data_IF_105466564059
#
_entry.id   IF_105466564059
#
_cell.length_a   1.000
_cell.length_b   1.000
_cell.length_c   1.000
_cell.angle_alpha   90.00
_cell.angle_beta   90.00
_cell.angle_gamma   90.00
#
_symmetry.space_group_name_H-M   'P 1'
#
loop_
_entity.id
_entity.type
_entity.pdbx_description
1 polymer ?
#
# COMPACT_ATOMS: atom_id res chain seq x y z
N UNK A 1 -12.03 16.79 10.86
CA UNK A 1 -12.62 15.98 9.47
C UNK A 1 -12.78 16.34 8.62
N UNK A 2 -12.52 16.20 7.06
CA UNK A 2 -12.38 16.32 6.22
C UNK A 2 -14.47 15.73 5.82
N UNK A 3 -15.54 16.55 5.53
CA UNK A 3 -17.21 15.67 5.18
C UNK A 3 -16.16 14.44 4.36
N UNK A 4 -17.39 13.22 4.22
CA UNK A 4 -17.54 12.31 3.26
C UNK A 4 -17.68 12.92 1.80
N UNK A 5 -18.33 13.73 1.81
CA UNK A 5 -18.65 14.63 0.47
C UNK A 5 -17.49 15.47 -0.27
N UNK A 6 -17.03 15.99 0.90
CA UNK A 6 -15.11 16.73 0.50
C UNK A 6 -14.24 15.98 -0.33
N UNK A 7 -14.26 14.60 0.29
CA UNK A 7 -13.12 13.38 -0.11
C UNK A 7 -13.50 12.95 -1.09
N UNK A 8 -15.26 12.81 -1.55
CA UNK A 8 -15.60 12.17 -3.13
C UNK A 8 -15.30 13.29 -3.87
N UNK A 9 -15.67 14.32 -4.16
CA UNK A 9 -15.07 16.00 -4.41
C UNK A 9 -13.86 15.49 -5.32
N UNK A 10 -13.19 15.73 -3.89
CA UNK A 10 -11.55 15.22 -4.59
C UNK A 10 -11.23 13.94 -4.85
N UNK A 11 -11.97 12.97 -4.44
CA UNK A 11 -11.75 11.87 -5.47
C UNK A 11 -11.89 11.97 -6.78
N UNK A 12 -13.03 12.28 -6.94
CA UNK A 12 -13.60 12.54 -8.49
C UNK A 12 -12.93 13.18 -9.46
N UNK A 13 -12.44 14.61 -9.07
CA UNK A 13 -11.49 15.47 -9.64
C UNK A 13 -10.03 14.50 -10.13
N UNK A 14 -9.63 14.19 -9.47
CA UNK A 14 -8.33 13.61 -9.68
C UNK A 14 -8.47 12.28 -10.44
N UNK A 15 -9.63 11.57 -10.54
CA UNK A 15 -9.87 10.40 -11.27
C UNK A 15 -10.01 10.80 -12.90
N UNK A 16 -11.03 11.77 -12.90
CA UNK A 16 -10.81 12.69 -14.39
C UNK A 16 -9.94 13.58 -14.82
N UNK A 17 -8.61 14.25 -14.13
CA UNK A 17 -7.85 15.11 -14.31
C UNK A 17 -6.55 14.21 -15.21
N UNK A 18 -6.21 12.28 -14.20
CA UNK A 18 -5.44 11.56 -14.51
C UNK A 18 -5.92 10.65 -15.74
N UNK A 19 -6.90 10.79 -16.05
CA UNK A 19 -7.43 9.71 -17.10
C UNK A 19 -7.34 10.55 -18.62
N UNK A 20 -7.60 11.71 -18.67
CA UNK A 20 -7.49 12.49 -19.96
C UNK A 20 -5.93 12.34 -19.88
N UNK A 21 -4.84 12.41 -19.86
CA UNK A 21 -3.27 12.63 -19.95
C UNK A 21 -2.90 11.19 -20.54
N UNK A 22 -3.00 10.16 -20.41
CA UNK A 22 -2.64 8.47 -20.81
C UNK A 22 -3.14 8.61 -22.46
N UNK A 23 -3.30 8.73 -23.31
CA UNK A 23 -3.07 8.50 -25.03
C UNK A 23 -1.45 8.71 -25.67
N UNK A 24 -0.26 8.22 -25.62
CA UNK A 24 0.22 8.36 -27.35
C UNK A 24 0.64 7.33 -27.33
N UNK A 25 -0.05 6.70 -28.48
CA UNK A 25 0.28 5.71 -30.00
C UNK A 25 1.45 6.36 -30.66
N UNK A 26 2.21 4.93 -29.77
CA UNK A 26 3.12 4.87 -31.71
C UNK A 26 4.34 5.57 -32.14
N UNK A 27 5.71 6.29 -32.27
CA UNK A 27 6.35 6.25 -33.26
C UNK A 27 7.73 6.02 -33.09
N UNK A 28 8.57 4.81 -33.85
CA UNK A 28 9.97 5.47 -34.19
C UNK A 28 11.20 5.09 -33.34
N UNK A 29 11.81 4.08 -32.93
CA UNK A 29 13.26 3.35 -33.22
C UNK A 29 14.43 4.00 -33.14
N UNK A 30 15.27 3.26 -32.16
CA UNK A 30 16.23 4.11 -31.94
C UNK A 30 17.14 2.56 -31.28
N UNK A 31 18.73 2.43 -31.80
CA UNK A 31 19.24 1.35 -32.05
C UNK A 31 19.60 0.74 -30.52
N UNK A 32 19.99 -0.75 -30.79
CA UNK A 32 20.29 -1.99 -30.04
C UNK A 32 21.85 -1.94 -29.24
N UNK A 33 22.66 -1.00 -29.73
CA UNK A 33 24.51 -1.64 -29.59
C UNK A 33 24.93 -0.72 -28.43
N UNK A 34 24.25 -0.01 -27.23
CA UNK A 34 25.40 0.56 -26.78
C UNK A 34 25.19 0.54 -25.30
N UNK A 35 24.19 0.17 -24.69
CA UNK A 35 24.19 -0.71 -23.46
C UNK A 35 24.99 -1.83 -22.91
N UNK A 36 25.92 -2.46 -23.11
CA UNK A 36 26.38 -3.59 -22.68
C UNK A 36 27.75 -3.18 -21.99
N UNK A 37 28.00 -2.19 -21.48
CA UNK A 37 29.51 -2.65 -20.37
C UNK A 37 29.30 -2.00 -18.98
N UNK A 38 28.07 -1.31 -18.47
CA UNK A 38 28.27 -0.94 -17.18
C UNK A 38 27.34 -1.65 -15.74
N UNK A 39 26.58 -2.55 -16.54
CA UNK A 39 26.20 -3.72 -15.73
C UNK A 39 26.70 -4.94 -14.91
N UNK A 40 27.54 -4.99 -14.56
CA UNK A 40 28.28 -5.69 -14.05
C UNK A 40 29.06 -5.10 -12.36
N UNK A 41 28.09 -5.84 -11.45
CA UNK A 41 28.33 -5.33 -10.01
C UNK A 41 27.19 -4.77 -9.13
N UNK A 42 26.21 -5.00 -9.44
CA UNK A 42 24.96 -5.04 -8.13
C UNK A 42 24.72 -6.57 -8.56
N UNK A 43 24.84 -7.06 -7.36
CA UNK A 43 24.74 -8.08 -6.71
C UNK A 43 22.79 -8.36 -7.01
N UNK A 44 22.05 -9.08 -7.67
CA UNK A 44 20.97 -9.20 -8.01
C UNK A 44 20.63 -10.32 -7.18
N UNK A 45 20.01 -9.85 -5.98
CA UNK A 45 18.92 -10.80 -4.81
C UNK A 45 17.58 -10.54 -5.45
N UNK A 46 17.53 -11.97 -5.86
CA UNK A 46 16.23 -12.41 -6.65
C UNK A 46 15.26 -11.51 -6.80
N UNK A 47 14.96 -11.20 -8.28
CA UNK A 47 13.15 -10.79 -8.90
C UNK A 47 11.88 -11.73 -8.24
N UNK A 48 12.24 -13.37 -7.76
CA UNK A 48 11.49 -14.15 -7.50
C UNK A 48 10.18 -14.05 -6.84
N UNK A 49 10.31 -13.09 -6.19
CA UNK A 49 8.82 -12.87 -5.26
C UNK A 49 7.76 -12.02 -5.22
N UNK A 50 8.20 -10.97 -6.76
CA UNK A 50 7.70 -10.34 -7.05
C UNK A 50 6.55 -10.78 -8.54
N UNK A 51 7.43 -11.73 -8.99
CA UNK A 51 6.57 -12.52 -9.86
C UNK A 51 5.82 -13.59 -9.66
N UNK A 52 5.75 -14.42 -8.26
CA UNK A 52 5.01 -14.83 -7.81
C UNK A 52 3.72 -14.20 -7.04
N UNK A 53 3.88 -13.00 -6.72
CA UNK A 53 2.75 -12.24 -6.23
C UNK A 53 2.24 -11.73 -7.39
N UNK A 54 2.76 -11.39 -8.40
CA UNK A 54 1.86 -11.28 -9.84
C UNK A 54 0.99 -12.58 -10.41
N UNK A 55 1.52 -13.64 -10.10
CA UNK A 55 1.18 -14.89 -10.58
C UNK A 55 -0.04 -14.77 -9.86
N UNK A 56 0.12 -15.00 -8.62
CA UNK A 56 -0.87 -15.53 -7.79
C UNK A 56 -2.24 -14.86 -7.85
N UNK A 57 -1.92 -13.42 -7.58
CA UNK A 57 -2.97 -12.75 -7.70
C UNK A 57 -3.89 -11.96 -9.33
N UNK A 58 -3.17 -12.43 -10.14
CA UNK A 58 -3.60 -11.90 -11.64
C UNK A 58 -5.26 -12.86 -11.68
N UNK A 59 -5.48 -13.48 -11.21
CA UNK A 59 -6.70 -14.01 -11.38
C UNK A 59 -7.99 -13.39 -9.77
N UNK A 60 -7.16 -12.93 -9.57
CA UNK A 60 -8.21 -12.45 -8.14
C UNK A 60 -8.74 -10.77 -8.44
N UNK A 61 -10.15 -10.69 -8.25
CA UNK A 61 -10.62 -9.09 -8.85
C UNK A 61 -10.48 -8.48 -7.54
N UNK A 62 -10.64 -9.17 -6.16
CA UNK A 62 -10.22 -8.30 -4.95
C UNK A 62 -9.68 -9.75 -3.58
N UNK A 63 -9.08 -9.15 -3.00
CA UNK A 63 -8.17 -9.93 -2.15
C UNK A 63 -7.47 -9.82 -1.09
N UNK A 64 -7.01 -10.34 0.00
CA UNK A 64 -6.46 -10.21 0.86
C UNK A 64 -4.59 -10.66 0.89
N UNK A 65 -3.89 -9.71 0.54
CA UNK A 65 -2.53 -10.26 0.30
C UNK A 65 -1.43 -10.03 1.54
N UNK A 66 -1.34 -11.14 2.36
CA UNK A 66 -0.38 -11.04 3.41
C UNK A 66 1.19 -10.97 2.80
N UNK A 67 1.93 -9.80 3.51
CA UNK A 67 3.34 -9.40 2.64
C UNK A 67 4.49 -9.69 3.91
N UNK A 68 4.93 -11.03 4.22
CA UNK A 68 6.07 -11.10 5.21
C UNK A 68 7.83 -10.03 4.55
N UNK A 69 8.39 -9.19 4.87
CA UNK A 69 9.60 -8.92 4.73
C UNK A 69 10.63 -8.66 5.80
N UNK A 70 11.53 -8.42 5.57
CA UNK A 70 13.08 -8.29 6.04
C UNK A 70 13.00 -6.82 5.86
N UNK A 71 13.27 -6.19 7.12
CA UNK A 71 14.40 -4.87 7.08
C UNK A 71 14.88 -4.01 5.88
N UNK A 72 15.59 -4.86 5.31
CA UNK A 72 16.23 -4.38 4.61
C UNK A 72 15.46 -4.32 2.88
N UNK A 73 14.74 -5.29 2.73
CA UNK A 73 13.85 -5.41 1.46
C UNK A 73 12.72 -4.31 1.57
N UNK A 74 12.16 -4.26 3.04
CA UNK A 74 10.90 -3.38 3.48
C UNK A 74 10.52 -2.37 1.97
N UNK A 75 11.54 -1.14 2.34
CA UNK A 75 11.25 -0.21 1.44
C UNK A 75 10.84 -0.28 -0.09
N UNK A 76 11.63 -1.18 -0.46
CA UNK A 76 11.58 -1.28 -1.80
C UNK A 76 10.26 -2.08 -1.92
N UNK A 77 10.21 -3.29 -1.27
CA UNK A 77 8.84 -3.63 -1.57
C UNK A 77 7.80 -2.68 -1.55
N UNK A 78 7.42 -1.95 -0.51
CA UNK A 78 6.56 -0.78 -0.33
C UNK A 78 6.25 -0.12 -1.51
N UNK A 79 7.51 -0.01 -2.40
CA UNK A 79 7.49 0.72 -3.51
C UNK A 79 6.87 -0.15 -4.75
N UNK A 80 6.92 -1.33 -4.82
CA UNK A 80 6.93 -2.01 -5.95
C UNK A 80 5.48 -2.20 -5.83
N UNK A 81 5.30 -2.88 -4.54
CA UNK A 81 3.67 -2.99 -4.82
C UNK A 81 2.49 -1.35 -5.50
N UNK A 82 2.49 -0.33 -4.61
CA UNK A 82 2.39 0.74 -4.79
C UNK A 82 2.89 1.07 -6.50
N UNK A 83 3.83 0.62 -7.14
CA UNK A 83 3.82 0.48 -8.42
C UNK A 83 3.34 0.12 -9.19
N UNK A 84 3.35 -1.89 -9.13
CA UNK A 84 2.25 -2.27 -9.53
C UNK A 84 0.79 -1.72 -9.55
N UNK A 85 0.62 -1.56 -8.59
CA UNK A 85 -1.05 -1.60 -8.60
C UNK A 85 -1.62 0.05 -9.35
N UNK A 86 -0.59 0.85 -9.15
CA UNK A 86 -0.50 2.21 -10.06
C UNK A 86 -0.55 2.00 -11.37
N UNK A 87 0.17 1.19 -12.15
CA UNK A 87 0.45 1.00 -13.32
C UNK A 87 -0.34 0.21 -13.99
N UNK A 88 -1.14 -0.29 -13.61
CA UNK A 88 -2.55 -0.71 -13.83
C UNK A 88 -4.05 0.84 -13.89
N UNK A 89 -3.59 1.69 -13.31
CA UNK A 89 -4.26 2.89 -12.62
C UNK A 89 -5.60 2.78 -11.93
N UNK A 90 -5.28 1.70 -10.77
CA UNK A 90 -5.97 1.23 -9.64
C UNK A 90 -5.88 2.27 -8.66
N UNK A 91 -7.02 3.21 -8.17
CA UNK A 91 -7.14 4.32 -7.30
C UNK A 91 -6.86 3.35 -6.35
N UNK A 92 -6.25 3.82 -4.43
CA UNK A 92 -6.32 3.55 -3.60
C UNK A 92 -5.58 4.08 -2.30
N UNK A 93 -5.88 3.82 -1.41
CA UNK A 93 -5.44 3.78 0.10
C UNK A 93 -4.34 3.47 0.44
N UNK A 94 -3.40 4.36 0.89
CA UNK A 94 -2.07 3.44 1.47
C UNK A 94 -2.40 4.67 2.90
N UNK A 95 -2.36 3.41 4.14
CA UNK A 95 -2.29 3.86 5.51
C UNK A 95 -1.40 3.19 5.89
N UNK A 96 -0.23 4.23 6.19
CA UNK A 96 1.08 4.79 6.45
C UNK A 96 1.49 4.25 8.11
N UNK A 97 1.99 3.66 9.16
CA UNK A 97 2.18 3.68 9.70
C UNK A 97 3.36 4.24 10.74
N UNK A 98 4.90 3.68 9.82
CA UNK A 98 6.25 4.04 10.42
C UNK A 98 6.81 5.30 9.81
N UNK A 99 6.46 5.77 8.61
CA UNK A 99 6.88 7.07 7.95
C UNK A 99 5.82 8.00 7.67
N UNK A 100 6.28 9.31 8.26
CA UNK A 100 5.19 10.52 7.50
C UNK A 100 5.02 10.48 5.94
N UNK A 101 3.67 10.53 6.00
CA UNK A 101 3.15 10.89 4.25
C UNK A 101 4.08 11.61 3.24
N UNK A 102 4.38 12.64 3.94
CA UNK A 102 5.37 13.22 3.16
C UNK A 102 6.57 12.51 2.40
N UNK A 103 7.55 12.23 3.67
CA UNK A 103 8.04 10.93 3.12
C UNK A 103 8.09 9.86 2.15
N UNK A 104 7.00 9.18 2.35
CA UNK A 104 6.25 7.99 1.69
C UNK A 104 6.31 8.17 0.04
N UNK A 105 5.09 9.49 0.06
CA UNK A 105 4.84 10.14 -1.37
C UNK A 105 5.77 11.05 -1.90
N UNK A 106 6.95 11.65 -1.57
CA UNK A 106 8.24 11.79 -2.47
C UNK A 106 9.15 10.48 -2.54
N UNK A 107 8.94 9.30 -1.87
CA UNK A 107 9.77 8.39 -2.44
C UNK A 107 8.96 7.69 -3.33
N UNK A 108 8.02 7.62 -3.44
CA UNK A 108 6.93 6.96 -4.54
C UNK A 108 7.11 7.60 -5.44
N UNK A 109 6.83 9.04 -5.70
CA UNK A 109 7.19 9.94 -6.88
C UNK A 109 8.85 9.62 -7.42
N UNK A 110 9.84 9.91 -6.48
CA UNK A 110 11.20 9.67 -6.76
C UNK A 110 11.49 8.48 -7.37
N UNK A 111 10.46 7.36 -7.43
CA UNK A 111 10.36 6.04 -7.89
C UNK A 111 9.74 6.00 -9.59
N UNK A 112 9.15 7.08 -9.75
CA UNK A 112 8.38 7.23 -11.02
C UNK A 112 6.80 6.92 -10.72
N UNK A 113 6.40 7.05 -9.32
CA UNK A 113 5.04 6.29 -9.12
C UNK A 113 3.91 7.51 -8.89
N UNK A 114 2.99 7.44 -9.93
CA UNK A 114 1.92 8.50 -9.70
C UNK A 114 0.85 8.41 -8.46
N UNK A 115 1.49 9.47 -7.60
CA UNK A 115 0.76 9.55 -6.58
C UNK A 115 -0.89 10.22 -6.40
N UNK A 116 -1.87 10.99 -7.60
CA UNK A 116 -2.67 11.31 -7.57
C UNK A 116 -3.71 10.68 -7.74
N UNK A 117 -3.56 9.44 -7.81
CA UNK A 117 -4.81 7.99 -7.53
C UNK A 117 -4.56 7.37 -6.29
N UNK A 118 -3.56 8.71 -5.45
CA UNK A 118 -3.77 7.51 -3.69
C UNK A 118 -4.20 8.82 -2.79
N UNK A 119 -5.12 8.08 -1.83
CA UNK A 119 -5.34 8.63 -0.85
C UNK A 119 -4.43 8.36 0.35
N UNK A 120 -3.82 9.11 0.72
CA UNK A 120 -3.09 8.68 2.11
C UNK A 120 -3.64 8.56 3.54
N UNK A 121 -3.61 7.71 4.52
CA UNK A 121 -3.62 7.87 5.87
C UNK A 121 -2.59 7.82 5.95
N UNK A 122 -2.13 9.08 7.20
CA UNK A 122 -0.83 9.04 8.09
C UNK A 122 -1.46 8.90 9.47
N UNK A 123 -0.66 7.78 10.47
CA UNK A 123 -0.93 7.71 11.64
C UNK A 123 0.53 7.71 12.13
N UNK A 124 1.63 7.93 11.23
CA UNK A 124 3.21 8.04 11.70
C UNK A 124 3.40 9.77 11.77
N UNK A 125 2.63 10.50 11.61
CA UNK A 125 2.49 12.12 12.35
C UNK A 125 2.03 12.47 13.32
N UNK A 126 2.52 12.53 14.31
CA UNK A 126 1.72 13.06 15.63
C UNK A 126 1.56 14.21 15.64
N UNK A 127 1.66 15.23 14.63
CA UNK A 127 0.47 16.62 14.65
C UNK A 127 -0.04 16.25 13.29
N UNK A 128 -1.35 17.22 13.52
CA UNK A 128 -1.94 17.18 12.64
C UNK A 128 -1.23 18.82 11.28
N UNK A 129 -0.53 18.14 10.74
CA UNK A 129 0.07 18.80 9.84
C UNK A 129 -0.86 19.57 8.66
N UNK A 130 -0.76 20.76 8.78
CA UNK A 130 -1.59 21.50 7.25
C UNK A 130 -2.21 20.83 6.66
N UNK A 131 -3.56 21.10 6.64
CA UNK A 131 -4.53 20.62 5.34
C UNK A 131 -3.68 20.37 4.00
N UNK A 132 -3.70 18.92 3.79
CA UNK A 132 -3.26 18.41 2.51
C UNK A 132 -3.98 17.95 1.79
N UNK A 133 -4.09 18.10 0.43
CA UNK A 133 -5.14 17.69 -0.11
C UNK A 133 -5.52 16.21 -0.48
N UNK A 134 -4.46 15.02 -0.33
CA UNK A 134 -4.50 13.98 -0.38
C UNK A 134 -3.74 13.01 0.77
N UNK A 135 -3.92 13.70 2.07
CA UNK A 135 -3.94 12.92 2.96
C UNK A 135 -4.92 13.47 4.38
N UNK A 136 -4.82 12.22 5.28
CA UNK A 136 -5.85 12.12 6.42
C UNK A 136 -4.86 12.19 7.65
N UNK A 137 -4.92 12.77 8.33
CA UNK A 137 -3.92 12.94 9.57
C UNK A 137 -4.82 12.03 10.77
N UNK A 138 -3.94 10.96 11.30
CA UNK A 138 -4.99 10.22 12.63
C UNK A 138 -4.12 10.81 13.98
N UNK A 139 -4.28 11.41 14.08
CA UNK A 139 -3.30 12.12 15.47
C UNK A 139 -2.98 11.54 16.78
N UNK A 140 -3.61 9.75 16.56
CA UNK A 140 -2.67 9.23 17.33
C UNK A 140 -3.01 7.14 16.84
N UNK A 141 -1.89 6.43 16.95
CA UNK A 141 -1.92 5.02 16.73
C UNK A 141 -2.72 3.94 17.37
N UNK A 142 -2.88 4.68 18.69
CA UNK A 142 -3.64 4.01 19.28
C UNK A 142 -5.43 4.19 19.49
N UNK A 143 -5.64 5.34 18.49
CA UNK A 143 -7.28 5.25 18.19
C UNK A 143 -7.44 4.64 16.87
N UNK A 144 -7.22 2.99 16.88
CA UNK A 144 -8.24 2.29 16.11
C UNK A 144 -9.00 2.16 15.37
N UNK A 145 -10.05 3.19 15.78
CA UNK A 145 -11.46 3.16 16.02
C UNK A 145 -11.50 4.61 14.73
N UNK A 146 -10.96 5.82 15.11
CA UNK A 146 -10.65 6.60 14.30
C UNK A 146 -9.81 6.05 12.81
N UNK A 147 -8.99 5.43 12.87
CA UNK A 147 -8.23 4.80 11.54
C UNK A 147 -9.32 4.02 10.99
N UNK A 148 -10.12 3.54 11.83
CA UNK A 148 -11.01 2.36 11.10
C UNK A 148 -12.02 3.54 10.03
N UNK A 149 -12.47 4.24 10.96
CA UNK A 149 -13.45 5.39 10.19
C UNK A 149 -12.79 6.25 8.88
N UNK A 150 -11.52 6.59 9.08
CA UNK A 150 -11.09 7.09 7.95
C UNK A 150 -10.40 5.89 7.19
N UNK A 151 -9.71 5.10 6.96
CA UNK A 151 -10.17 3.65 6.31
C UNK A 151 -11.31 3.92 5.46
N UNK A 152 -12.73 3.66 6.22
CA UNK A 152 -13.71 3.53 5.62
C UNK A 152 -14.31 4.76 4.70
N UNK A 153 -13.95 6.04 5.03
CA UNK A 153 -14.55 7.08 4.16
C UNK A 153 -13.15 7.84 2.96
N UNK A 154 -12.12 6.83 3.42
CA UNK A 154 -11.44 6.86 2.15
C UNK A 154 -11.02 6.17 1.13
N UNK A 155 -11.67 4.80 1.25
CA UNK A 155 -12.06 3.36 0.42
C UNK A 155 -13.38 3.71 -0.20
N UNK A 156 -14.28 4.29 0.55
CA UNK A 156 -15.83 4.52 0.10
C UNK A 156 -15.84 5.72 -1.20
N UNK A 157 -14.73 7.04 -1.31
CA UNK A 157 -14.65 7.81 -1.48
C UNK A 157 -13.86 7.54 -3.06
N UNK A 158 -13.57 6.35 -3.17
CA UNK A 158 -12.78 6.14 -4.48
C UNK A 158 -13.94 5.37 -5.65
N UNK A 159 -13.95 5.24 -6.86
CA UNK A 159 -14.62 4.28 -7.10
C UNK A 159 -14.92 2.76 -7.28
N UNK A 160 -15.13 1.95 -8.19
CA UNK A 160 -15.09 0.65 -8.04
C UNK A 160 -13.66 -0.24 -8.56
N UNK A 161 -13.33 -0.97 -8.16
CA UNK A 161 -11.82 -1.74 -7.95
C UNK A 161 -10.83 -0.21 -8.06
N UNK A 162 -9.87 -0.88 -6.43
CA UNK A 162 -9.13 -0.27 -5.71
C UNK A 162 -8.53 -0.89 -5.17
N UNK A 163 -7.49 -0.49 -4.49
CA UNK A 163 -6.38 -0.86 -3.65
C UNK A 163 -6.87 -0.48 -2.31
N UNK A 164 -6.24 -1.52 -0.84
CA UNK A 164 -5.73 -0.34 0.04
C UNK A 164 -4.66 -1.44 0.61
N UNK A 165 -3.40 -0.18 1.18
CA UNK A 165 -2.42 -1.33 1.53
C UNK A 165 -2.39 -0.17 3.47
N UNK A 166 -1.38 -1.50 3.90
CA UNK A 166 -1.64 -1.38 5.39
C UNK A 166 -0.17 -1.66 5.52
N UNK A 167 0.76 -0.39 5.96
CA UNK A 167 2.15 -0.30 5.94
C UNK A 167 2.38 0.55 7.12
N UNK A 168 2.88 -0.30 8.33
CA UNK A 168 2.93 -1.74 8.51
C UNK A 168 2.50 -1.99 9.87
N UNK A 169 1.70 -3.15 10.03
CA UNK A 169 1.01 -3.89 11.14
C UNK A 169 2.30 -3.89 12.46
N UNK A 170 3.28 -4.39 12.34
CA UNK A 170 3.94 -4.61 13.15
C UNK A 170 4.34 -2.94 14.19
N UNK A 171 3.58 -1.88 13.51
CA UNK A 171 3.78 -0.72 14.55
C UNK A 171 2.56 -0.42 15.20
N UNK A 172 1.36 -1.19 15.04
CA UNK A 172 0.70 -0.93 15.91
C UNK A 172 0.61 -1.52 17.44
N UNK A 173 1.66 -2.69 16.93
CA UNK A 173 1.86 -3.69 17.88
C UNK A 173 2.76 -2.73 19.23
N UNK A 174 3.38 -2.01 18.70
CA UNK A 174 4.12 -0.97 20.25
C UNK A 174 3.12 -0.07 20.87
N UNK A 175 1.87 -0.24 20.51
CA UNK A 175 0.90 0.56 20.94
C UNK A 175 -0.33 -0.06 21.60
N UNK A 176 -0.37 -1.20 21.03
CA UNK A 176 -1.63 -1.98 21.77
C UNK A 176 -1.14 -3.09 22.12
N UNK A 177 -1.74 -3.96 22.91
CA UNK A 177 -1.98 -5.27 23.52
C UNK A 177 -2.24 -6.25 22.15
N UNK A 178 -1.47 -7.54 22.25
CA UNK A 178 -2.07 -8.67 21.63
C UNK A 178 -3.47 -8.72 20.72
N UNK A 179 -4.33 -9.18 22.23
CA UNK A 179 -5.66 -9.26 21.90
C UNK A 179 -6.64 -8.44 21.06
N UNK A 180 -6.12 -6.98 21.45
CA UNK A 180 -6.26 -5.65 20.62
C UNK A 180 -6.04 -5.82 19.43
N UNK A 181 -4.95 -6.31 19.50
CA UNK A 181 -4.37 -6.75 17.38
C UNK A 181 -5.07 -7.44 16.98
N UNK A 182 -5.30 -8.31 17.38
CA UNK A 182 -5.76 -10.06 16.48
C UNK A 182 -7.46 -9.16 16.59
N UNK A 183 -8.19 -8.67 17.33
CA UNK A 183 -9.57 -8.30 17.02
C UNK A 183 -9.69 -7.43 15.92
N UNK A 184 -8.65 -6.28 15.78
CA UNK A 184 -8.71 -5.39 14.67
C UNK A 184 -7.73 -5.96 13.47
N UNK A 185 -7.15 -6.55 13.68
CA UNK A 185 -6.97 -7.70 12.22
C UNK A 185 -8.34 -8.66 11.65
N UNK A 186 -8.77 -8.93 12.15
CA UNK A 186 -10.11 -9.88 12.07
C UNK A 186 -11.06 -8.75 11.58
N UNK A 187 -11.39 -7.60 12.42
CA UNK A 187 -12.39 -6.52 11.47
C UNK A 187 -11.72 -5.70 9.96
N UNK A 188 -10.08 -5.57 10.14
CA UNK A 188 -9.79 -4.57 9.17
C UNK A 188 -9.78 -6.05 7.84
N UNK A 189 -9.30 -7.34 8.22
CA UNK A 189 -9.47 -8.41 6.80
C UNK A 189 -11.13 -8.20 6.43
N UNK A 190 -12.04 -8.51 7.46
CA UNK A 190 -13.84 -8.67 7.17
C UNK A 190 -14.03 -7.23 6.43
N UNK A 191 -13.16 -5.91 6.79
CA UNK A 191 -13.56 -4.42 5.88
C UNK A 191 -12.96 -5.03 4.68
N UNK A 192 -12.23 -5.09 4.77
CA UNK A 192 -11.19 -5.83 3.04
C UNK A 192 -12.23 -5.98 2.20
N UNK A 193 -12.84 -7.63 2.54
CA UNK A 193 -13.75 -8.29 1.82
C UNK A 193 -14.82 -7.22 2.06
N UNK A 194 -15.89 -6.88 2.75
CA UNK A 194 -16.92 -5.58 2.81
C UNK A 194 -16.86 -4.68 1.72
N UNK A 195 -15.78 -4.08 1.48
CA UNK A 195 -15.34 -3.56 0.02
C UNK A 195 -14.96 -3.62 -1.45
N UNK A 196 -14.55 -4.98 -1.18
CA UNK A 196 -14.49 -5.80 -2.22
C UNK A 196 -13.11 -5.06 -3.07
N UNK A 197 -12.19 -4.81 -2.01
CA UNK A 197 -10.92 -4.43 -2.66
C UNK A 197 -9.94 -5.40 -2.68
N UNK A 198 -8.94 -4.90 -3.58
CA UNK A 198 -7.38 -5.78 -3.28
C UNK A 198 -6.72 -4.70 -2.41
N UNK A 199 -6.64 -5.38 -1.28
CA UNK A 199 -6.42 -5.45 0.25
C UNK A 199 -5.22 -6.05 0.16
N UNK A 200 -3.60 -5.42 0.76
CA UNK A 200 -2.15 -5.43 1.21
C UNK A 200 -2.28 -5.14 2.92
N UNK A 201 -1.68 -6.15 3.17
CA UNK A 201 -1.12 -5.87 4.57
C UNK A 201 0.08 -6.36 4.72
N UNK A 202 1.20 -5.42 5.15
CA UNK A 202 2.76 -5.38 5.51
C UNK A 202 3.56 -5.80 6.78
N UNK A 203 4.26 -6.72 6.78
CA UNK A 203 4.31 -6.80 8.04
C UNK A 203 6.06 -7.32 8.02
N UNK A 204 6.68 -6.46 8.99
CA UNK A 204 8.06 -7.10 9.27
C UNK A 204 8.08 -7.97 9.88
N UNK A 205 8.44 -9.42 8.92
CA UNK A 205 8.72 -10.90 9.47
C UNK A 205 9.33 -11.07 10.85
N UNK A 206 10.50 -10.42 11.12
CA UNK A 206 11.13 -10.46 12.38
C UNK A 206 10.65 -10.08 13.74
N UNK A 207 9.62 -8.85 13.30
CA UNK A 207 9.19 -8.07 14.17
C UNK A 207 8.21 -8.30 15.19
N UNK A 208 7.21 -9.32 13.78
CA UNK A 208 5.73 -9.96 14.12
C UNK A 208 5.43 -11.16 15.13
N UNK A 209 4.70 -10.74 16.20
CA UNK A 209 4.24 -12.19 17.20
C UNK A 209 3.75 -13.20 16.39
N UNK A 210 4.85 -14.70 16.74
CA UNK A 210 4.21 -15.55 15.70
C UNK A 210 2.47 -15.96 15.88
N UNK A 211 1.88 -15.62 16.78
CA UNK A 211 0.54 -16.19 16.93
C UNK A 211 -0.28 -15.23 16.16
N UNK A 212 0.43 -13.86 15.70
CA UNK A 212 -0.30 -12.55 15.16
C UNK A 212 -0.20 -12.85 13.70
N UNK A 213 1.11 -13.89 13.45
CA UNK A 213 1.18 -13.66 11.65
C UNK A 213 0.61 -15.23 11.80
N UNK A 214 0.59 -16.17 12.53
CA UNK A 214 -0.60 -17.17 12.19
C UNK A 214 -2.24 -17.03 12.20
N UNK A 215 -2.38 -15.92 12.49
CA UNK A 215 -3.57 -14.99 12.35
C UNK A 215 -3.89 -14.30 11.03
N UNK A 216 -3.14 -13.89 10.96
CA UNK A 216 -2.62 -13.00 9.72
C UNK A 216 -3.04 -13.82 8.59
N UNK A 217 -2.05 -14.97 8.44
CA UNK A 217 -1.68 -16.23 7.37
C UNK A 217 -3.29 -16.54 7.31
N UNK A 218 -4.23 -16.69 8.33
CA UNK A 218 -5.37 -17.65 8.07
C UNK A 218 -6.44 -16.81 7.40
N UNK A 219 -6.27 -15.49 7.62
CA UNK A 219 -7.23 -14.62 6.97
C UNK A 219 -6.63 -13.85 5.72
N UNK A 220 -5.61 -13.76 5.22
CA UNK A 220 -5.12 -13.64 4.22
C UNK A 220 -5.40 -14.64 2.54
N UNK A 221 -5.71 -14.36 1.63
CA UNK A 221 -6.14 -15.67 0.33
C UNK A 221 -4.68 -15.59 -0.36
N UNK A 222 -3.61 -15.32 0.12
CA UNK A 222 -2.08 -15.10 0.13
C UNK A 222 -0.99 -14.18 0.36
N UNK A 223 -0.17 -15.38 0.73
CA UNK A 223 0.74 -15.17 1.62
C UNK A 223 2.31 -14.93 0.98
N UNK A 224 3.05 -13.73 0.78
CA UNK A 224 4.41 -13.49 0.34
C UNK A 224 5.17 -13.34 0.94
N UNK A 225 6.77 -13.92 1.06
CA UNK A 225 7.59 -14.06 1.98
C UNK A 225 8.52 -13.27 1.03
N UNK A 226 9.70 -11.68 1.58
CA UNK A 226 10.25 -10.96 1.20
C UNK A 226 11.27 -11.13 1.56
N UNK A 227 12.68 -11.16 1.56
CA UNK A 227 13.92 -11.13 2.01
C UNK A 227 14.35 -11.82 3.53
N UNK A 228 13.22 -13.06 3.91
CA UNK A 228 13.31 -13.83 4.73
C UNK A 228 14.54 -14.89 4.16
N UNK A 229 14.92 -15.55 5.46
CA UNK A 229 16.27 -16.82 5.00
C UNK A 229 15.06 -17.94 5.07
N UNK A 230 14.71 -18.40 3.96
CA UNK A 230 13.17 -19.48 4.07
C UNK A 230 14.42 -20.64 4.27
#
# INVERSE_FOLDING_TARGET
MLEAKEMSEIARGKIFSASAKNNPAISAGMSEREHRSELSHATAQKPLVFDTFKKEVKSLKDYILLITVDAKSYQKTAVDVVKFLSEQNIPGVYVTLNKPFEIMQRTLANNGVDTRLIIFIDVASRTEAKKVENCLYIGSPEKLSDLSVAMDQAVKALPSDRFIIFDSLNTLSIFNKPATMARFIHFLTGKMREWKTKGIIITLEKETEPALLDELTQFADVRVDIGGEG
#
